data_IF_896362234656
#
_entry.id   IF_896362234656
#
_cell.length_a   1.000
_cell.length_b   1.000
_cell.length_c   1.000
_cell.angle_alpha   90.00
_cell.angle_beta   90.00
_cell.angle_gamma   90.00
#
_symmetry.space_group_name_H-M   'P 1'
#
loop_
_entity.id
_entity.type
_entity.pdbx_description
1 polymer ?
#
# COMPACT_ATOMS: atom_id res chain seq x y z
N UNK A 1 -40.58 47.24 -51.90
CA UNK A 1 -39.15 48.01 -52.18
C UNK A 1 -38.19 47.30 -51.18
N UNK A 2 -37.61 46.64 -50.95
CA UNK A 2 -36.58 46.28 -49.79
C UNK A 2 -36.98 45.66 -48.58
N UNK A 3 -37.18 44.00 -49.14
CA UNK A 3 -36.86 43.24 -48.04
C UNK A 3 -35.19 43.12 -47.19
N UNK A 4 -34.89 42.94 -46.23
CA UNK A 4 -34.00 42.91 -45.08
C UNK A 4 -33.90 41.58 -44.33
N UNK A 5 -33.45 40.71 -44.52
CA UNK A 5 -33.55 39.17 -44.06
C UNK A 5 -32.32 39.40 -43.55
N UNK A 6 -32.19 39.76 -42.17
CA UNK A 6 -30.92 39.46 -41.47
C UNK A 6 -30.49 37.35 -41.46
N UNK A 7 -29.47 37.07 -42.09
CA UNK A 7 -29.09 36.01 -41.86
C UNK A 7 -28.00 35.90 -40.43
N UNK A 8 -28.69 34.58 -39.98
CA UNK A 8 -27.96 34.81 -38.45
C UNK A 8 -26.94 33.57 -39.00
N UNK A 9 -25.72 33.56 -39.21
CA UNK A 9 -24.81 32.48 -39.82
C UNK A 9 -24.53 32.16 -38.35
N UNK A 10 -24.69 31.08 -37.87
CA UNK A 10 -24.56 30.24 -36.96
C UNK A 10 -23.24 29.14 -37.36
N UNK A 11 -22.33 29.57 -37.38
CA UNK A 11 -21.22 28.49 -37.96
C UNK A 11 -20.51 28.39 -36.01
N UNK A 12 -21.30 27.59 -35.59
CA UNK A 12 -20.87 26.27 -34.69
C UNK A 12 -20.10 25.19 -35.47
N UNK A 13 -18.37 25.16 -35.66
CA UNK A 13 -17.71 24.75 -35.76
C UNK A 13 -17.76 22.90 -34.68
N UNK A 14 -18.46 22.33 -34.81
CA UNK A 14 -18.66 21.16 -34.10
C UNK A 14 -17.03 20.30 -34.33
N UNK A 15 -15.62 20.75 -34.13
CA UNK A 15 -14.79 19.83 -33.47
C UNK A 15 -14.40 19.00 -32.06
N UNK A 16 -15.58 18.04 -32.20
CA UNK A 16 -15.96 17.42 -31.09
C UNK A 16 -15.30 16.52 -31.40
N UNK A 17 -13.61 16.23 -30.64
CA UNK A 17 -12.69 15.19 -30.99
C UNK A 17 -13.63 13.97 -29.84
N UNK A 18 -13.98 13.09 -30.92
CA UNK A 18 -14.32 12.11 -29.94
C UNK A 18 -13.53 11.11 -29.24
N UNK A 19 -14.40 11.70 -27.87
CA UNK A 19 -14.00 11.62 -26.29
C UNK A 19 -14.87 9.72 -26.88
N UNK A 20 -13.73 8.38 -26.56
CA UNK A 20 -14.80 7.20 -26.15
C UNK A 20 -16.01 7.45 -25.16
N UNK A 21 -16.98 7.16 -25.45
CA UNK A 21 -18.14 7.40 -24.19
C UNK A 21 -18.33 5.84 -24.08
N UNK A 22 -17.78 5.42 -23.02
CA UNK A 22 -18.14 4.07 -22.23
C UNK A 22 -19.86 3.77 -22.96
N UNK A 23 -20.47 2.51 -23.64
CA UNK A 23 -21.85 1.81 -23.48
C UNK A 23 -22.38 2.06 -21.75
N UNK A 24 -23.25 2.50 -21.97
CA UNK A 24 -24.05 1.94 -20.72
C UNK A 24 -24.16 0.86 -20.17
N UNK A 25 -24.30 -0.07 -21.01
CA UNK A 25 -23.88 -1.65 -20.80
C UNK A 25 -22.68 -1.62 -19.99
N UNK A 26 -21.46 -1.40 -20.65
CA UNK A 26 -20.12 -1.67 -20.19
C UNK A 26 -19.80 -0.79 -18.84
N UNK A 27 -20.47 0.31 -18.73
CA UNK A 27 -20.36 1.25 -17.58
C UNK A 27 -21.53 0.36 -16.47
N UNK A 28 -22.28 0.02 -16.52
CA UNK A 28 -23.24 -0.82 -15.44
C UNK A 28 -22.49 -1.96 -15.13
N UNK A 29 -21.56 -2.69 -16.02
CA UNK A 29 -21.06 -4.09 -15.92
C UNK A 29 -19.63 -3.24 -14.54
N UNK A 30 -19.19 -2.57 -15.36
CA UNK A 30 -17.63 -2.09 -14.49
C UNK A 30 -18.75 -1.37 -12.93
N UNK A 31 -19.69 -1.18 -12.59
CA UNK A 31 -20.53 -0.56 -11.38
C UNK A 31 -20.67 -2.13 -10.65
N UNK A 32 -21.37 -3.04 -11.40
CA UNK A 32 -21.65 -4.53 -10.75
C UNK A 32 -19.98 -4.82 -10.47
N UNK A 33 -19.32 -4.63 -11.31
CA UNK A 33 -18.14 -5.69 -10.70
C UNK A 33 -17.36 -4.91 -9.60
N UNK A 34 -17.31 -3.49 -9.53
CA UNK A 34 -16.88 -2.80 -7.98
C UNK A 34 -17.59 -3.25 -6.90
N UNK A 35 -19.01 -3.56 -6.84
CA UNK A 35 -19.93 -3.70 -5.74
C UNK A 35 -19.83 -4.73 -5.69
N UNK A 36 -19.16 -5.87 -6.56
CA UNK A 36 -18.82 -7.44 -5.90
C UNK A 36 -17.65 -7.43 -5.55
N UNK A 37 -16.77 -6.27 -6.28
CA UNK A 37 -15.20 -6.42 -5.69
C UNK A 37 -15.04 -6.36 -3.82
N UNK A 38 -15.79 -4.95 -3.45
CA UNK A 38 -16.41 -4.36 -2.41
C UNK A 38 -16.92 -5.36 -1.66
N UNK A 39 -17.82 -5.95 -1.76
CA UNK A 39 -18.29 -7.07 -1.29
C UNK A 39 -17.45 -7.83 -0.93
N UNK A 40 -16.44 -8.34 -1.83
CA UNK A 40 -15.24 -9.53 -1.48
C UNK A 40 -14.49 -9.32 -0.57
N UNK A 41 -13.96 -7.89 -0.74
CA UNK A 41 -13.09 -7.15 0.15
C UNK A 41 -13.32 -7.34 1.52
N UNK A 42 -15.00 -6.65 1.97
CA UNK A 42 -15.28 -7.04 3.40
C UNK A 42 -15.67 -8.02 3.98
N UNK A 43 -15.88 -9.43 3.13
CA UNK A 43 -15.43 -10.48 3.64
C UNK A 43 -14.44 -10.95 3.95
N UNK A 44 -12.99 -10.60 3.74
CA UNK A 44 -11.83 -10.88 3.58
C UNK A 44 -11.48 -11.02 5.72
N UNK A 45 -11.42 -11.68 6.38
CA UNK A 45 -11.03 -12.02 7.89
C UNK A 45 -10.04 -12.64 8.16
N UNK A 46 -9.29 -12.20 9.89
CA UNK A 46 -8.12 -13.21 9.65
C UNK A 46 -8.33 -14.77 9.85
N UNK A 47 -7.36 -15.18 9.01
CA UNK A 47 -7.28 -16.27 8.92
C UNK A 47 -5.73 -17.03 9.52
N UNK A 48 -6.41 -17.86 10.86
CA UNK A 48 -5.03 -18.22 11.83
C UNK A 48 -4.43 -18.94 11.35
N UNK A 49 -4.92 -19.97 10.13
CA UNK A 49 -3.77 -21.07 9.65
C UNK A 49 -2.60 -20.32 9.36
N UNK A 50 -2.72 -19.36 8.28
CA UNK A 50 -1.58 -18.34 7.79
C UNK A 50 -1.29 -17.37 9.11
N UNK A 51 -1.58 -17.34 10.31
CA UNK A 51 -1.16 -16.61 11.12
C UNK A 51 -1.50 -14.90 10.99
N UNK A 52 -2.37 -14.77 9.98
CA UNK A 52 -2.65 -13.24 10.14
C UNK A 52 -3.55 -12.84 11.42
N UNK A 53 -3.31 -11.64 11.63
CA UNK A 53 -3.65 -11.12 13.23
C UNK A 53 -4.09 -9.46 12.29
N UNK A 54 -4.70 -8.93 12.56
CA UNK A 54 -5.08 -7.50 12.12
C UNK A 54 -5.17 -6.93 12.80
N UNK A 55 -3.70 -5.84 12.53
CA UNK A 55 -3.71 -4.66 13.52
C UNK A 55 -5.50 -3.66 13.99
N UNK A 56 -5.43 -3.41 15.45
CA UNK A 56 -5.79 -2.22 15.31
C UNK A 56 -5.76 -1.25 14.46
N UNK A 57 -6.96 0.08 14.27
CA UNK A 57 -7.16 0.89 13.82
C UNK A 57 -6.06 2.05 14.01
N UNK A 58 -5.96 2.36 15.36
CA UNK A 58 -4.64 3.45 15.35
C UNK A 58 -3.79 2.81 14.64
N UNK A 59 -2.89 1.52 15.14
CA UNK A 59 -1.63 0.92 14.18
C UNK A 59 -1.90 1.07 13.19
N UNK A 60 -2.77 0.88 12.31
CA UNK A 60 -2.72 1.14 10.85
C UNK A 60 -2.91 2.35 10.16
N UNK A 61 -3.32 3.39 11.51
CA UNK A 61 -3.37 4.99 10.91
C UNK A 61 -1.77 5.41 11.20
N UNK A 62 -1.14 5.28 12.54
CA UNK A 62 -0.12 5.40 12.67
C UNK A 62 1.10 5.04 11.53
N UNK A 63 1.11 4.05 11.65
CA UNK A 63 2.05 3.47 10.29
C UNK A 63 1.68 4.08 9.02
N UNK A 64 0.51 4.33 8.79
CA UNK A 64 -0.01 5.63 7.37
C UNK A 64 0.91 6.68 7.40
N UNK A 65 0.47 7.35 8.23
CA UNK A 65 1.00 8.56 8.48
C UNK A 65 2.71 8.52 8.31
N UNK A 66 3.47 7.39 9.03
CA UNK A 66 4.48 7.64 9.14
C UNK A 66 5.08 7.21 7.01
N UNK A 67 4.32 6.61 6.34
CA UNK A 67 4.32 6.38 5.35
C UNK A 67 4.40 7.52 4.58
N UNK A 68 2.67 8.31 4.68
CA UNK A 68 3.16 9.88 4.09
C UNK A 68 4.14 10.79 3.80
N UNK A 69 4.57 10.83 5.42
CA UNK A 69 5.21 11.43 6.14
C UNK A 69 7.11 11.37 5.02
N UNK A 70 7.04 10.17 4.48
CA UNK A 70 8.36 9.56 4.18
C UNK A 70 8.27 9.75 2.75
N UNK A 71 6.87 9.82 2.34
CA UNK A 71 6.35 9.66 1.08
C UNK A 71 6.66 11.43 0.35
N UNK A 72 6.01 12.47 1.29
CA UNK A 72 5.97 14.25 1.33
C UNK A 72 7.72 14.78 1.45
N UNK A 73 8.83 13.89 2.49
CA UNK A 73 10.08 14.31 2.12
C UNK A 73 11.27 13.94 0.68
N UNK A 74 10.73 12.32 0.51
CA UNK A 74 11.45 12.07 -0.61
C UNK A 74 10.89 12.69 -1.68
N UNK A 75 9.45 13.23 -2.00
CA UNK A 75 8.92 13.66 -3.15
C UNK A 75 8.99 15.62 -3.33
N UNK A 76 9.96 15.64 -2.47
CA UNK A 76 10.74 16.94 -2.76
C UNK A 76 11.97 17.07 -3.79
N UNK A 77 12.62 15.62 -3.32
CA UNK A 77 13.63 15.80 -5.08
C UNK A 77 13.36 13.68 -5.42
N UNK A 78 12.26 13.22 -5.70
CA UNK A 78 11.95 12.18 -6.49
C UNK A 78 10.51 12.39 -7.04
N UNK A 79 10.17 12.14 -8.19
CA UNK A 79 8.80 12.20 -9.02
C UNK A 79 7.93 11.32 -8.36
N UNK A 80 8.58 9.88 -7.67
CA UNK A 80 7.22 8.76 -7.24
C UNK A 80 8.02 8.52 -5.94
N UNK A 81 7.20 7.75 -5.11
CA UNK A 81 7.85 7.09 -4.20
C UNK A 81 6.90 5.90 -4.05
N UNK A 82 7.52 4.57 -3.89
CA UNK A 82 7.21 3.08 -3.79
C UNK A 82 6.87 2.78 -2.73
N UNK A 83 6.10 1.74 -1.98
CA UNK A 83 5.62 1.27 -1.07
C UNK A 83 5.48 -0.17 -0.96
N UNK A 84 6.24 -0.96 -0.81
CA UNK A 84 5.63 -2.58 -0.28
C UNK A 84 5.30 -2.54 1.17
N UNK A 85 4.15 -3.41 1.28
CA UNK A 85 3.38 -3.88 2.29
C UNK A 85 4.12 -5.43 2.03
N UNK A 86 5.22 -5.99 2.66
CA UNK A 86 5.40 -7.85 2.63
C UNK A 86 4.66 -8.52 4.28
N UNK A 87 4.05 -9.18 3.81
CA UNK A 87 2.84 -9.85 4.84
C UNK A 87 2.02 -9.02 5.94
N UNK A 88 2.08 -7.72 5.26
CA UNK A 88 1.41 -7.12 6.30
C UNK A 88 -0.11 -6.11 5.51
N UNK A 89 -1.20 -6.67 5.36
CA UNK A 89 -2.18 -7.02 4.46
C UNK A 89 -3.05 -5.21 5.41
N UNK A 90 -2.79 -5.45 6.61
CA UNK A 90 -4.00 -4.68 6.90
C UNK A 90 -3.37 -3.03 7.25
N UNK A 91 -2.23 -2.91 6.92
CA UNK A 91 -1.57 -1.39 6.69
C UNK A 91 -1.99 -1.34 5.18
N UNK A 92 -1.54 -2.44 4.30
CA UNK A 92 -1.91 -1.70 3.09
C UNK A 92 -3.36 -1.55 2.50
N UNK A 93 -4.51 -2.24 3.21
CA UNK A 93 -5.75 -1.93 3.21
C UNK A 93 -5.94 0.05 3.55
N UNK A 94 -5.50 -0.01 4.53
CA UNK A 94 -5.28 1.47 5.01
C UNK A 94 -5.17 2.70 3.98
N UNK A 95 -3.75 2.07 3.49
CA UNK A 95 -2.69 3.07 2.20
C UNK A 95 -3.78 3.07 0.99
N UNK A 96 -4.31 1.98 0.65
CA UNK A 96 -5.45 1.50 -0.66
C UNK A 96 -6.62 2.34 -0.09
N UNK A 97 -6.93 2.26 0.81
CA UNK A 97 -8.02 3.38 1.27
C UNK A 97 -7.97 4.84 1.06
N UNK A 98 -7.02 5.11 1.39
CA UNK A 98 -6.51 6.63 1.50
C UNK A 98 -6.09 7.40 -0.31
N UNK A 99 -5.36 6.64 -0.52
CA UNK A 99 -4.51 6.10 -2.07
C UNK A 99 -5.86 6.40 -3.41
N UNK A 100 -6.54 5.46 -3.39
CA UNK A 100 -7.18 4.57 -4.42
C UNK A 100 -8.45 5.04 -3.89
N UNK A 101 -9.19 5.09 -3.11
CA UNK A 101 -10.62 5.53 -2.59
C UNK A 101 -11.20 6.64 -2.09
N UNK A 102 -10.49 6.84 -1.07
CA UNK A 102 -10.89 8.50 -0.30
C UNK A 102 -10.23 9.80 -0.87
N UNK A 103 -8.94 8.76 -1.60
CA UNK A 103 -8.30 10.13 -2.22
C UNK A 103 -7.89 11.33 -1.57
N UNK A 104 -8.02 11.44 0.46
CA UNK A 104 -7.93 12.85 1.02
C UNK A 104 -7.35 11.64 2.04
N UNK A 105 -6.74 12.99 3.07
CA UNK A 105 -6.40 12.34 4.56
C UNK A 105 -6.53 13.68 5.54
N UNK A 106 -7.34 13.48 6.28
CA UNK A 106 -7.59 14.74 7.03
C UNK A 106 -6.41 15.88 7.80
N UNK A 107 -5.66 15.00 8.29
CA UNK A 107 -4.61 15.40 8.87
C UNK A 107 -3.13 15.62 7.93
N UNK A 108 -3.35 15.46 6.27
CA UNK A 108 -1.94 15.81 5.68
C UNK A 108 -2.54 16.59 4.48
N UNK A 109 -1.80 18.09 4.46
CA UNK A 109 -2.61 19.22 3.38
C UNK A 109 -1.62 18.49 2.10
N UNK A 110 -2.66 19.16 0.91
CA UNK A 110 -1.55 18.89 -0.34
C UNK A 110 -1.74 17.56 -0.63
N UNK A 111 -2.57 16.50 0.24
CA UNK A 111 -2.93 14.90 -0.34
C UNK A 111 -3.03 14.56 -1.45
N UNK A 112 -4.13 15.21 -2.03
CA UNK A 112 -4.61 15.21 -3.56
C UNK A 112 -3.14 15.04 -4.44
N UNK A 113 -2.35 15.95 -4.25
CA UNK A 113 -0.78 15.77 -5.10
C UNK A 113 -0.18 14.35 -4.94
N UNK A 114 0.05 14.00 -3.85
CA UNK A 114 0.50 12.71 -3.25
C UNK A 114 -0.15 11.82 -4.13
N UNK A 115 -1.62 10.90 -4.26
CA UNK A 115 -2.06 9.75 -4.47
C UNK A 115 -1.70 9.63 -5.99
N UNK A 116 -1.10 10.40 -6.95
CA UNK A 116 -0.82 10.13 -8.15
C UNK A 116 0.69 9.67 -8.30
N UNK A 117 1.49 10.16 -7.35
CA UNK A 117 2.81 9.88 -7.04
C UNK A 117 3.35 8.84 -6.47
N UNK A 118 2.47 8.33 -5.23
CA UNK A 118 2.77 7.05 -4.19
C UNK A 118 1.90 5.63 -5.03
N UNK A 119 3.01 4.52 -5.37
CA UNK A 119 2.81 3.75 -5.53
C UNK A 119 2.91 2.74 -4.79
N UNK A 120 1.61 1.59 -4.35
CA UNK A 120 1.78 0.14 -3.35
C UNK A 120 1.88 -0.89 -3.75
N UNK A 121 2.61 -1.40 -3.30
CA UNK A 121 2.05 -3.02 -3.57
C UNK A 121 2.03 -4.13 -2.44
N UNK A 122 1.17 -5.06 -2.36
CA UNK A 122 1.18 -6.29 -1.06
C UNK A 122 1.48 -7.26 -1.76
N UNK A 123 2.72 -7.77 -1.11
CA UNK A 123 3.11 -9.21 -1.19
C UNK A 123 2.58 -10.03 0.18
N UNK A 124 1.68 -10.78 -0.47
CA UNK A 124 1.17 -12.05 0.27
C UNK A 124 0.83 -12.89 0.03
N UNK A 125 0.56 -14.46 0.83
CA UNK A 125 0.25 -15.35 0.20
C UNK A 125 -1.43 -15.80 0.14
N UNK A 126 -2.20 -14.89 1.02
CA UNK A 126 -3.40 -15.24 0.98
C UNK A 126 -3.77 -14.54 -0.19
N UNK A 127 -3.98 -15.86 -1.56
CA UNK A 127 -4.94 -15.06 -2.61
C UNK A 127 -6.25 -14.64 -2.46
N UNK A 128 -6.93 -14.35 -1.18
CA UNK A 128 -7.84 -13.62 -1.19
C UNK A 128 -7.89 -12.28 -1.83
N UNK A 129 -6.27 -12.04 -1.29
CA UNK A 129 -6.14 -10.40 -1.98
C UNK A 129 -5.82 -10.08 -3.18
N UNK A 130 -6.25 -11.18 -3.85
CA UNK A 130 -5.98 -10.77 -5.30
C UNK A 130 -6.93 -9.80 -6.23
N UNK A 131 -8.04 -10.09 -5.44
CA UNK A 131 -9.55 -8.71 -5.52
C UNK A 131 -8.38 -7.34 -5.51
N UNK A 132 -7.19 -6.83 -4.97
CA UNK A 132 -6.87 -5.67 -5.45
C UNK A 132 -5.68 -5.91 -6.92
N UNK A 133 -5.76 -6.28 -7.57
CA UNK A 133 -5.25 -6.50 -9.11
C UNK A 133 -3.54 -6.66 -9.07
N UNK A 134 -3.31 -6.17 -9.92
CA UNK A 134 -1.92 -5.26 -10.18
C UNK A 134 -1.44 -4.43 -8.61
N UNK A 135 -2.33 -4.25 -7.43
CA UNK A 135 -1.30 -4.00 -6.52
C UNK A 135 -0.55 -5.05 -5.32
N UNK A 136 -1.89 -6.48 -5.92
CA UNK A 136 -1.23 -7.37 -5.05
C UNK A 136 -0.15 -8.14 -6.00
N UNK A 137 0.66 -9.21 -5.25
CA UNK A 137 1.33 -10.10 -5.38
C UNK A 137 1.47 -10.92 -4.49
N UNK A 138 1.35 -12.05 -5.59
CA UNK A 138 1.34 -13.45 -4.90
C UNK A 138 3.03 -13.53 -4.66
N UNK A 139 2.98 -13.85 -2.73
CA UNK A 139 4.49 -14.08 -2.13
C UNK A 139 4.37 -15.73 -1.29
N UNK A 140 4.91 -16.09 -1.43
CA UNK A 140 5.30 -17.56 -0.77
C UNK A 140 6.77 -17.25 0.21
N UNK A 141 6.79 -16.83 1.63
CA UNK A 141 8.09 -16.41 2.18
C UNK A 141 8.94 -17.92 1.77
N UNK A 142 8.53 -19.19 1.77
CA UNK A 142 9.52 -20.33 1.23
C UNK A 142 10.49 -20.01 0.07
N UNK A 143 9.53 -19.00 -0.95
CA UNK A 143 10.28 -19.08 -2.20
C UNK A 143 10.71 -17.77 -2.05
N UNK A 144 11.26 -16.73 -1.77
CA UNK A 144 11.71 -16.00 -1.45
C UNK A 144 11.64 -15.01 -2.12
N UNK A 145 12.46 -15.50 -3.63
CA UNK A 145 13.24 -14.77 -4.79
C UNK A 145 11.99 -15.21 -5.81
N UNK A 146 11.22 -15.78 -5.74
CA UNK A 146 9.73 -16.18 -6.85
C UNK A 146 9.09 -14.61 -6.79
N UNK A 147 9.61 -14.07 -7.08
CA UNK A 147 8.89 -12.62 -7.75
C UNK A 147 9.01 -11.72 -9.16
N UNK A 148 8.06 -11.18 -9.36
CA UNK A 148 8.86 -10.42 -11.06
C UNK A 148 9.67 -9.59 -10.59
N UNK A 149 10.75 -9.79 -11.46
CA UNK A 149 11.91 -9.29 -11.90
C UNK A 149 11.98 -7.89 -11.59
N UNK A 150 10.99 -7.55 -12.51
CA UNK A 150 10.23 -5.72 -12.48
C UNK A 150 10.04 -4.88 -11.32
N UNK A 151 10.81 -5.88 -9.94
CA UNK A 151 9.90 -5.26 -8.66
C UNK A 151 11.97 -5.38 -7.85
N UNK A 152 12.53 -5.82 -8.91
CA UNK A 152 14.08 -5.82 -7.80
C UNK A 152 14.50 -4.10 -7.72
N UNK A 153 14.88 -3.60 -6.77
CA UNK A 153 15.32 -2.33 -6.38
C UNK A 153 13.90 -1.23 -6.91
N UNK A 154 12.73 -1.38 -6.75
CA UNK A 154 11.88 -0.74 -7.28
C UNK A 154 11.33 0.13 -5.75
N UNK A 155 10.96 -0.01 -4.47
CA UNK A 155 10.97 0.28 -3.31
C UNK A 155 11.45 1.30 -2.60
N UNK A 156 11.39 2.57 -2.05
CA UNK A 156 11.86 3.42 -1.47
C UNK A 156 11.22 3.24 0.09
N UNK A 157 10.30 2.57 0.48
CA UNK A 157 9.57 2.28 1.69
C UNK A 157 9.48 0.59 1.69
N UNK A 158 9.65 0.04 2.74
CA UNK A 158 9.05 -1.23 3.23
C UNK A 158 8.88 -1.18 4.57
N UNK A 159 7.51 -1.93 4.15
CA UNK A 159 7.09 -2.60 5.67
C UNK A 159 6.35 -3.97 5.62
N UNK A 160 7.24 -4.64 6.97
CA UNK A 160 7.07 -6.16 6.98
C UNK A 160 6.27 -6.25 8.52
N UNK A 161 5.51 -7.52 8.04
CA UNK A 161 4.66 -8.50 9.22
C UNK A 161 5.29 -9.59 8.93
N UNK A 162 6.02 -10.35 9.32
CA UNK A 162 6.02 -11.71 8.53
C UNK A 162 5.68 -12.71 9.68
N UNK A 163 4.95 -13.56 8.77
CA UNK A 163 3.64 -14.73 9.47
C UNK A 163 3.92 -15.41 10.94
N UNK A 164 5.72 -15.87 10.73
CA UNK A 164 5.75 -16.52 11.63
C UNK A 164 7.00 -16.18 12.80
N UNK A 165 7.12 -16.31 13.73
CA UNK A 165 8.04 -16.20 14.76
C UNK A 165 9.15 -16.96 15.09
N UNK A 166 9.88 -17.35 13.62
CA UNK A 166 10.57 -17.99 13.52
C UNK A 166 12.27 -17.73 12.58
N UNK A 167 13.45 -17.64 13.15
CA UNK A 167 14.30 -17.37 12.09
C UNK A 167 14.13 -17.44 10.92
N UNK A 168 14.00 -18.54 10.21
CA UNK A 168 13.46 -19.09 8.74
C UNK A 168 12.86 -18.10 8.21
N UNK A 169 11.57 -17.79 8.38
CA UNK A 169 10.98 -17.31 8.44
C UNK A 169 11.44 -15.22 7.47
N UNK A 170 12.08 -15.36 8.48
CA UNK A 170 12.65 -13.59 9.14
C UNK A 170 13.46 -13.75 7.71
N UNK A 171 14.53 -14.63 8.20
CA UNK A 171 15.45 -14.78 7.30
C UNK A 171 15.62 -14.77 5.80
N UNK A 172 14.14 -15.82 5.35
CA UNK A 172 13.65 -15.72 4.21
C UNK A 172 13.07 -14.07 3.30
N UNK A 173 12.18 -13.65 4.67
CA UNK A 173 11.63 -11.96 4.16
C UNK A 173 12.63 -11.14 4.15
N UNK A 174 13.59 -11.68 5.08
CA UNK A 174 14.68 -10.26 4.71
C UNK A 174 15.67 -10.42 3.27
N UNK A 175 15.71 -11.88 2.96
CA UNK A 175 16.43 -11.75 1.11
C UNK A 175 15.23 -11.46 0.57
N UNK A 176 14.23 -11.08 0.24
CA UNK A 176 12.87 -10.37 -0.56
C UNK A 176 13.16 -9.20 -0.17
N UNK A 177 13.10 -8.52 0.90
CA UNK A 177 13.26 -7.06 1.32
C UNK A 177 14.53 -6.43 0.15
N UNK A 178 15.49 -7.09 1.07
CA UNK A 178 16.96 -6.76 0.32
C UNK A 178 17.00 -6.89 -1.56
N UNK A 179 16.22 -7.64 -1.75
CA UNK A 179 16.39 -7.60 -3.58
C UNK A 179 15.39 -6.35 -3.96
N UNK A 180 14.09 -6.08 -3.45
CA UNK A 180 12.96 -5.22 -4.19
C UNK A 180 13.62 -4.02 -3.52
N UNK A 181 14.41 -3.99 -2.44
CA UNK A 181 14.54 -2.51 -1.99
C UNK A 181 15.85 -1.80 -2.83
N UNK A 182 15.94 -0.28 -2.80
CA UNK A 182 16.63 0.89 -3.48
C UNK A 182 17.58 0.62 -2.36
N UNK A 183 19.03 1.28 -3.17
CA UNK A 183 19.88 1.51 -2.01
C UNK A 183 19.85 2.28 -0.82
N UNK A 184 19.28 3.09 -1.09
CA UNK A 184 18.57 4.00 0.54
C UNK A 184 16.98 3.61 1.03
N UNK A 185 17.03 2.67 1.11
CA UNK A 185 16.03 1.64 1.50
C UNK A 185 15.48 2.59 3.27
N UNK A 186 14.63 2.88 2.80
CA UNK A 186 13.85 2.89 4.62
C UNK A 186 12.74 1.76 5.17
N UNK A 187 13.04 0.92 5.90
CA UNK A 187 12.67 0.00 6.77
C UNK A 187 11.43 -0.35 7.61
N UNK A 188 10.45 -0.40 8.10
CA UNK A 188 9.68 -0.88 9.36
C UNK A 188 9.53 -2.08 9.40
N UNK A 189 9.48 -2.41 10.33
CA UNK A 189 8.70 -4.27 10.72
C UNK A 189 8.36 -4.11 12.23
N UNK A 190 7.26 -4.83 11.95
CA UNK A 190 6.48 -4.80 12.84
C UNK A 190 6.19 -6.49 13.24
N UNK A 191 6.93 -6.94 14.40
CA UNK A 191 6.97 -8.58 14.35
C UNK A 191 7.18 -8.43 16.39
N UNK A 192 7.24 -9.93 16.54
CA UNK A 192 7.34 -10.39 18.04
C UNK A 192 8.86 -9.63 18.90
N UNK A 193 8.92 -9.67 19.63
CA UNK A 193 9.43 -9.09 20.25
C UNK A 193 10.90 -9.71 20.69
N UNK A 194 10.86 -10.99 20.36
CA UNK A 194 11.67 -12.27 20.39
C UNK A 194 12.80 -12.33 19.33
N UNK A 195 12.10 -11.57 18.17
CA UNK A 195 12.93 -12.01 16.71
C UNK A 195 14.22 -10.35 17.09
N UNK A 196 14.01 -9.52 17.96
CA UNK A 196 14.91 -8.49 17.84
C UNK A 196 16.34 -8.64 17.45
N UNK A 197 17.10 -9.38 18.37
CA UNK A 197 18.32 -10.03 17.85
C UNK A 197 18.37 -10.07 16.47
N UNK A 198 17.43 -10.82 15.92
CA UNK A 198 17.54 -11.37 14.50
C UNK A 198 17.65 -10.21 13.17
N UNK A 199 16.86 -9.45 13.70
CA UNK A 199 16.47 -8.03 12.93
C UNK A 199 17.62 -6.94 12.95
N UNK A 200 18.69 -6.99 14.13
CA UNK A 200 19.64 -6.16 14.35
C UNK A 200 20.71 -6.79 13.29
N UNK A 201 20.94 -7.73 13.93
CA UNK A 201 22.01 -8.23 12.95
C UNK A 201 21.88 -8.73 11.57
N UNK A 202 20.38 -8.74 11.24
CA UNK A 202 20.01 -9.41 9.22
C UNK A 202 20.11 -7.84 8.57
N UNK A 203 19.14 -7.47 9.20
CA UNK A 203 18.33 -6.12 8.78
C UNK A 203 18.98 -4.59 9.01
N UNK A 204 19.91 -4.46 10.86
CA UNK A 204 19.87 -2.96 10.77
C UNK A 204 18.90 -2.39 11.55
N UNK A 205 17.76 -3.02 11.92
CA UNK A 205 16.98 -2.41 12.55
C UNK A 205 17.17 -1.92 14.44
N UNK A 206 16.49 -0.95 14.45
CA UNK A 206 16.24 -0.58 15.82
C UNK A 206 14.84 -0.53 16.16
N UNK A 207 15.00 -0.72 17.36
CA UNK A 207 13.44 -0.77 17.99
C UNK A 207 12.81 0.58 18.39
N UNK A 208 11.73 0.87 18.28
CA UNK A 208 10.68 2.36 18.05
C UNK A 208 10.03 2.28 19.41
N UNK A 209 9.71 3.45 19.68
CA UNK A 209 9.16 3.64 21.36
C UNK A 209 7.50 3.08 20.64
N UNK A 210 7.13 3.11 19.70
CA UNK A 210 5.83 2.79 19.32
C UNK A 210 5.51 0.92 19.53
N UNK A 211 4.33 1.19 20.02
CA UNK A 211 3.44 -0.31 20.46
C UNK A 211 2.57 -0.83 19.39
N UNK A 212 2.73 -1.37 18.40
CA UNK A 212 1.53 -2.00 17.58
C UNK A 212 0.99 -2.92 18.13
N UNK A 213 -0.49 -2.59 17.71
CA UNK A 213 -1.63 -3.56 18.46
C UNK A 213 -2.57 -3.95 17.75
N UNK A 214 -3.01 -5.16 17.99
CA UNK A 214 -4.02 -5.99 16.92
C UNK A 214 -5.38 -6.31 17.75
N UNK A 215 -6.76 -6.18 16.80
CA UNK A 215 -7.97 -6.29 16.99
C UNK A 215 -8.11 -7.04 18.29
N UNK A 216 -7.38 -8.47 18.22
CA UNK A 216 -7.75 -9.51 18.98
C UNK A 216 -6.56 -9.32 19.91
N UNK A 217 -6.47 -9.96 20.90
CA UNK A 217 -5.26 -9.67 22.23
C UNK A 217 -4.51 -11.33 21.02
N UNK A 218 -3.09 -11.04 20.78
CA UNK A 218 -2.25 -11.66 21.17
C UNK A 218 -1.50 -12.02 22.91
N UNK A 219 -0.83 -13.81 22.08
CA UNK A 219 0.10 -14.07 23.40
C UNK A 219 1.37 -13.13 23.59
N UNK A 220 2.01 -13.36 22.63
CA UNK A 220 3.08 -13.00 21.72
C UNK A 220 3.06 -11.24 22.13
N UNK A 221 4.77 -10.47 22.78
CA UNK A 221 4.20 -9.36 22.80
C UNK A 221 5.08 -8.60 21.41
N UNK A 222 4.21 -7.71 20.70
CA UNK A 222 4.82 -7.12 19.10
C UNK A 222 5.91 -5.76 19.60
N UNK A 223 6.47 -5.44 18.47
CA UNK A 223 7.01 -4.23 18.67
C UNK A 223 7.28 -4.01 17.35
N UNK A 224 7.69 -2.70 17.22
CA UNK A 224 7.95 -2.46 15.80
C UNK A 224 9.29 -1.35 15.82
N UNK A 225 10.09 -1.95 14.44
CA UNK A 225 11.37 -1.39 14.04
C UNK A 225 11.72 -1.22 13.13
N UNK A 226 12.55 -0.17 13.38
CA UNK A 226 13.35 0.77 11.56
C UNK A 226 14.81 0.81 11.25
N UNK A 227 14.70 1.13 10.40
CA UNK A 227 16.59 1.63 10.16
C UNK A 227 16.98 2.77 9.74
N UNK A 228 16.01 3.59 10.44
CA UNK A 228 16.00 5.14 10.01
C UNK A 228 15.54 5.57 11.71
N UNK A 229 15.50 6.85 11.73
CA UNK A 229 14.78 7.63 12.55
C UNK A 229 13.08 7.77 12.48
N UNK A 230 12.35 7.11 13.04
CA UNK A 230 10.74 7.64 12.48
C UNK A 230 10.30 8.38 13.53
N UNK A 231 9.07 9.44 12.47
CA UNK A 231 9.04 10.77 13.06
C UNK A 231 7.31 10.25 14.49
N UNK A 232 6.30 9.65 13.87
CA UNK A 232 5.22 9.14 14.29
C UNK A 232 5.00 7.50 14.91
N UNK A 233 6.68 6.73 14.89
CA UNK A 233 6.51 6.01 15.49
C UNK A 233 7.30 5.79 16.82
N UNK A 234 8.81 7.10 16.94
CA UNK A 234 9.21 7.33 18.12
C UNK A 234 8.87 8.34 19.04
N UNK A 235 7.63 9.35 18.46
CA UNK A 235 7.43 10.34 19.53
C UNK A 235 6.00 9.47 20.00
#
# INVERSE_FOLDING_TARGET
MISNKIRVDNNLSEDDDDVPQLSIETLKTLQEFYAETEAQEKKINENWKLSQFWYDKRTSETLAKEVFLNAIEKLKTSTHFNVACVSCPTLFKTLHFYLKEAKQHTEIDNFSELVNKIDIKLFEYDKRFEIYGEDFKFYDYKNPLDFDSKLEQYFDLIISDPPYLSQECHLKTAMTIRKIAKNDLKLIVCTGAVMEDLLAASLKLRLCSFIPRHERNLANEFKCYANYQTFYLDN
#
